data_IF_402926713828
#
_entry.id   IF_402926713828
#
_cell.length_a   1.000
_cell.length_b   1.000
_cell.length_c   1.000
_cell.angle_alpha   90.00
_cell.angle_beta   90.00
_cell.angle_gamma   90.00
#
_symmetry.space_group_name_H-M   'P 1'
#
loop_
_entity.id
_entity.type
_entity.pdbx_description
1 polymer ?
#
# COMPACT_ATOMS: atom_id res chain seq x y z
N UNK A 1 22.85 -18.92 4.84
CA UNK A 1 21.89 -17.88 5.31
C UNK A 1 21.20 -17.10 4.31
N UNK A 2 19.73 -17.40 3.95
CA UNK A 2 19.38 -16.75 3.16
C UNK A 2 18.63 -15.44 3.72
N UNK A 3 19.01 -14.58 3.36
CA UNK A 3 19.06 -12.68 3.95
C UNK A 3 17.39 -12.45 4.08
N UNK A 4 16.91 -13.20 2.68
CA UNK A 4 15.52 -13.14 2.74
C UNK A 4 14.52 -13.63 3.95
N UNK A 5 15.63 -14.34 4.65
CA UNK A 5 14.18 -14.88 5.99
C UNK A 5 14.71 -14.89 7.52
N UNK A 6 15.62 -13.39 7.15
CA UNK A 6 16.24 -12.47 8.29
C UNK A 6 15.55 -11.28 8.51
N UNK A 7 15.40 -10.50 7.56
CA UNK A 7 15.65 -9.35 7.38
C UNK A 7 13.46 -9.09 7.39
N UNK A 8 13.12 -8.52 8.58
CA UNK A 8 11.77 -8.04 8.52
C UNK A 8 11.65 -7.13 9.58
N UNK A 9 10.01 -6.24 9.65
CA UNK A 9 10.20 -5.13 10.64
C UNK A 9 9.27 -6.07 11.98
N UNK A 10 10.08 -5.63 13.08
CA UNK A 10 9.33 -6.28 14.25
C UNK A 10 7.72 -6.67 14.42
N UNK A 11 7.20 -7.21 14.55
CA UNK A 11 5.95 -8.21 14.07
C UNK A 11 4.92 -7.90 15.33
N UNK A 12 3.65 -7.61 15.42
CA UNK A 12 2.40 -7.49 15.72
C UNK A 12 2.05 -6.00 15.98
N UNK A 13 1.68 -6.20 17.33
CA UNK A 13 0.90 -4.43 18.02
C UNK A 13 1.55 -4.16 19.44
N UNK A 14 2.60 -4.45 19.69
CA UNK A 14 3.51 -4.86 21.11
C UNK A 14 3.79 -3.35 21.14
N UNK A 15 4.91 -2.67 22.30
CA UNK A 15 5.14 -1.44 22.45
C UNK A 15 6.36 -1.30 21.33
N UNK A 16 7.04 -2.51 21.09
CA UNK A 16 8.08 -2.64 20.92
C UNK A 16 8.32 -2.85 18.96
N UNK A 17 6.48 -2.60 18.68
CA UNK A 17 6.31 -3.47 17.12
C UNK A 17 6.33 -1.90 16.45
N UNK A 18 6.81 -2.63 14.66
CA UNK A 18 7.00 -1.81 14.14
C UNK A 18 5.60 -0.78 13.68
N UNK A 19 4.54 -1.12 14.16
CA UNK A 19 2.96 -0.98 13.95
C UNK A 19 2.89 0.29 14.77
N UNK A 20 3.85 0.39 16.25
CA UNK A 20 3.58 1.81 17.00
C UNK A 20 5.15 2.09 17.24
N UNK A 21 5.93 1.92 16.16
CA UNK A 21 7.34 2.91 16.01
C UNK A 21 7.52 3.34 15.11
N UNK A 22 6.66 3.26 13.90
CA UNK A 22 6.60 3.61 12.45
C UNK A 22 6.48 5.29 12.29
N UNK A 23 6.42 6.35 13.00
CA UNK A 23 5.79 7.78 13.00
C UNK A 23 6.68 8.65 11.71
N UNK A 24 7.82 7.78 12.35
CA UNK A 24 8.73 8.62 10.36
C UNK A 24 8.66 8.27 9.40
N UNK A 25 7.95 7.19 9.20
CA UNK A 25 7.26 6.53 7.95
C UNK A 25 6.53 6.97 7.73
N UNK A 26 5.25 7.30 8.66
CA UNK A 26 4.19 7.70 8.58
C UNK A 26 3.92 9.24 7.94
N UNK A 27 5.01 10.08 8.52
CA UNK A 27 5.12 11.64 8.37
C UNK A 27 6.06 11.27 6.81
N UNK A 28 6.70 10.96 6.38
CA UNK A 28 7.25 10.60 5.12
C UNK A 28 6.02 10.55 3.64
N UNK A 29 5.26 9.04 4.41
CA UNK A 29 4.35 8.99 3.27
C UNK A 29 3.31 9.77 3.29
N UNK A 30 3.22 10.78 4.59
CA UNK A 30 2.00 12.00 4.58
C UNK A 30 2.18 12.86 3.74
N UNK A 31 3.70 13.29 4.05
CA UNK A 31 4.63 14.54 2.98
C UNK A 31 4.67 13.95 1.34
N UNK A 32 4.65 12.63 1.20
CA UNK A 32 4.73 12.35 -0.49
C UNK A 32 3.44 12.56 -1.11
N UNK A 33 2.23 12.94 -0.19
CA UNK A 33 0.85 13.18 -0.85
C UNK A 33 0.71 14.06 -2.12
N UNK A 34 1.28 15.13 -2.34
CA UNK A 34 1.08 15.89 -3.27
C UNK A 34 1.58 15.29 -4.33
N UNK A 35 2.92 14.60 -4.46
CA UNK A 35 3.91 13.84 -5.52
C UNK A 35 3.13 12.77 -5.66
N UNK A 36 2.26 12.19 -5.17
CA UNK A 36 1.23 10.80 -5.50
C UNK A 36 0.27 11.66 -6.44
N UNK A 37 -0.72 12.56 -6.00
CA UNK A 37 -1.50 13.16 -6.61
C UNK A 37 -1.14 13.78 -8.10
N UNK A 38 -0.08 14.08 -8.02
CA UNK A 38 0.58 14.63 -9.40
C UNK A 38 0.43 13.84 -10.05
N UNK A 39 1.35 12.63 -9.78
CA UNK A 39 1.99 11.43 -10.74
C UNK A 39 0.50 10.98 -11.49
N UNK A 40 -0.27 10.29 -10.53
CA UNK A 40 -1.55 9.69 -10.84
C UNK A 40 -2.64 10.87 -11.80
N UNK A 41 -2.07 12.15 -11.90
CA UNK A 41 -2.91 13.00 -12.93
C UNK A 41 -2.51 12.91 -13.95
N UNK A 42 -0.97 12.91 -13.69
CA UNK A 42 -0.34 12.92 -15.59
C UNK A 42 -0.48 11.79 -16.03
N UNK A 43 -0.36 10.50 -15.08
CA UNK A 43 -0.45 9.05 -16.16
C UNK A 43 -1.87 8.93 -16.18
N UNK A 44 -2.90 9.14 -15.83
CA UNK A 44 -4.25 9.13 -15.93
C UNK A 44 -5.54 10.45 -16.60
N UNK A 45 -4.73 11.38 -16.91
CA UNK A 45 -5.19 12.91 -17.68
C UNK A 45 -6.77 12.68 -17.64
N UNK A 46 -6.73 11.40 -18.78
CA UNK A 46 -7.66 11.22 -19.20
C UNK A 46 -9.47 10.42 -18.82
N UNK A 47 -8.68 9.38 -18.66
CA UNK A 47 -9.55 8.30 -17.93
C UNK A 47 -8.56 7.01 -16.78
N UNK A 48 -8.85 6.90 -15.84
CA UNK A 48 -8.68 5.29 -15.42
C UNK A 48 -8.83 4.26 -15.86
N UNK A 49 -8.27 2.94 -16.18
CA UNK A 49 -8.78 1.33 -16.19
C UNK A 49 -9.81 1.63 -15.81
N UNK A 50 -10.34 0.17 -16.09
CA UNK A 50 -12.18 -0.48 -15.32
C UNK A 50 -11.29 -1.35 -14.30
N UNK A 51 -10.30 -1.71 -14.08
CA UNK A 51 -9.43 -2.28 -12.88
C UNK A 51 -8.32 -1.51 -12.94
N UNK A 52 -7.78 -1.09 -11.60
CA UNK A 52 -6.96 -0.38 -11.17
C UNK A 52 -5.95 -0.87 -10.08
N UNK A 53 -4.75 -1.46 -10.53
CA UNK A 53 -3.62 -2.60 -9.82
C UNK A 53 -2.91 -1.75 -9.33
N UNK A 54 -2.93 -1.70 -7.87
CA UNK A 54 -1.61 -1.07 -6.93
C UNK A 54 -0.65 -2.26 -6.36
N UNK A 55 0.71 -1.75 -6.47
CA UNK A 55 1.46 -2.38 -5.59
C UNK A 55 2.19 -2.16 -4.85
N UNK A 56 2.37 -2.41 -3.50
CA UNK A 56 3.27 -1.95 -2.36
C UNK A 56 4.17 -2.87 -2.18
N UNK A 57 5.18 -2.23 -2.54
CA UNK A 57 6.61 -2.76 -2.56
C UNK A 57 7.20 -2.87 -0.80
N UNK A 58 7.63 -3.69 -0.11
CA UNK A 58 8.01 -3.36 0.93
C UNK A 58 7.28 -3.36 2.00
N UNK A 59 6.08 -4.03 2.01
CA UNK A 59 4.76 -3.19 2.47
C UNK A 59 4.87 -3.03 4.13
N UNK A 60 5.89 -4.28 5.05
CA UNK A 60 5.97 -4.14 6.36
C UNK A 60 4.62 -4.99 6.88
N UNK A 61 4.70 -4.86 7.91
CA UNK A 61 3.17 -4.62 9.00
C UNK A 61 2.84 -3.76 9.32
N UNK A 62 1.75 -3.49 9.71
CA UNK A 62 0.43 -2.23 10.58
C UNK A 62 0.27 -1.07 9.90
N UNK A 63 0.06 -0.18 10.36
CA UNK A 63 -0.89 0.68 9.83
C UNK A 63 -0.85 1.54 8.49
N UNK A 64 0.84 1.45 8.62
CA UNK A 64 0.90 2.56 7.45
C UNK A 64 1.12 1.97 6.05
N UNK A 65 1.17 0.36 5.78
CA UNK A 65 0.57 -0.12 4.36
C UNK A 65 -1.04 0.64 4.22
N UNK A 66 -1.98 -0.05 4.88
CA UNK A 66 -3.46 0.51 4.67
C UNK A 66 -3.61 2.05 4.74
N UNK A 67 -2.63 3.24 5.26
CA UNK A 67 -2.48 4.41 4.84
C UNK A 67 -2.37 4.55 3.41
N UNK A 68 -1.51 3.89 3.18
CA UNK A 68 -0.92 4.28 1.72
C UNK A 68 -1.92 4.08 0.34
N UNK A 69 -2.42 3.13 0.59
CA UNK A 69 -3.88 2.34 -0.24
C UNK A 69 -4.92 2.92 -0.34
N UNK A 70 -5.32 3.59 1.08
CA UNK A 70 -6.36 4.88 1.56
C UNK A 70 -5.80 5.84 0.53
N UNK A 71 -4.66 6.49 0.77
CA UNK A 71 -4.20 7.79 -0.09
C UNK A 71 -4.24 7.57 -1.83
N UNK A 72 -4.17 6.27 -1.98
CA UNK A 72 -4.04 6.15 -3.50
C UNK A 72 -5.56 6.05 -4.23
N UNK A 73 -6.27 5.47 -3.13
CA UNK A 73 -7.93 4.80 -3.81
C UNK A 73 -8.78 6.36 -3.34
N UNK A 74 -8.55 6.80 -2.62
CA UNK A 74 -8.91 8.34 -2.21
C UNK A 74 -8.73 9.65 -3.49
N UNK A 75 -7.29 9.55 -3.35
CA UNK A 75 -6.56 10.13 -4.98
C UNK A 75 -7.37 10.11 -5.93
N UNK A 76 -7.40 8.78 -6.11
CA UNK A 76 -7.65 8.09 -7.43
C UNK A 76 -9.86 8.42 -7.70
N UNK A 77 -10.07 8.17 -6.55
CA UNK A 77 -11.50 8.50 -6.54
C UNK A 77 -12.08 10.08 -6.87
N UNK A 78 -11.10 11.25 -6.00
CA UNK A 78 -10.92 12.48 -6.35
C UNK A 78 -10.58 12.27 -7.55
N UNK A 79 -9.82 12.16 -8.51
CA UNK A 79 -9.83 12.35 -9.76
C UNK A 79 -10.68 11.87 -10.90
N UNK A 80 -11.40 10.62 -10.64
CA UNK A 80 -12.78 10.11 -11.29
C UNK A 80 -13.66 11.22 -11.31
N UNK A 81 -13.62 11.65 -9.58
CA UNK A 81 -14.80 12.21 -9.75
C UNK A 81 -14.84 13.64 -10.33
N UNK A 82 -13.71 13.96 -10.15
CA UNK A 82 -13.70 16.05 -11.56
C UNK A 82 -13.60 15.27 -12.73
N UNK A 83 -13.48 14.33 -13.28
CA UNK A 83 -13.93 13.83 -14.41
C UNK A 83 -14.81 13.53 -15.14
N UNK A 84 -15.98 13.21 -13.78
CA UNK A 84 -16.98 13.10 -14.24
C UNK A 84 -16.81 11.11 -14.87
N UNK A 85 -15.72 10.78 -14.55
CA UNK A 85 -15.60 9.22 -14.65
C UNK A 85 -16.30 8.41 -13.38
N UNK A 86 -16.27 6.93 -13.77
CA UNK A 86 -16.99 6.34 -12.35
C UNK A 86 -15.02 5.50 -11.94
N UNK A 87 -15.41 5.31 -10.62
CA UNK A 87 -14.52 4.33 -10.01
C UNK A 87 -14.27 3.54 -10.51
N UNK A 88 -12.74 3.00 -11.22
CA UNK A 88 -12.23 1.93 -11.27
C UNK A 88 -12.41 0.54 -9.99
N UNK A 89 -12.21 -0.79 -10.40
CA UNK A 89 -12.59 -1.21 -9.54
C UNK A 89 -10.63 -1.47 -9.07
N UNK A 90 -10.60 -1.68 -7.43
CA UNK A 90 -9.03 -1.86 -7.20
C UNK A 90 -9.16 -3.10 -6.86
N UNK A 91 -7.33 -3.58 -7.53
CA UNK A 91 -6.54 -4.90 -7.05
C UNK A 91 -5.09 -4.46 -6.59
N UNK A 92 -4.95 -4.77 -5.02
CA UNK A 92 -3.99 -4.59 -4.36
C UNK A 92 -3.17 -5.53 -3.78
N UNK A 93 -2.18 -5.40 -4.40
CA UNK A 93 -1.05 -6.37 -4.22
C UNK A 93 -0.12 -6.01 -3.39
N UNK A 94 0.14 -6.41 -1.30
CA UNK A 94 0.81 -5.97 -0.50
C UNK A 94 1.77 -6.97 -0.78
N UNK A 95 3.09 -6.41 -1.19
CA UNK A 95 4.12 -7.56 -1.21
C UNK A 95 5.18 -7.11 0.00
N UNK A 96 5.73 -8.01 0.49
CA UNK A 96 7.40 -8.28 1.42
C UNK A 96 7.72 -9.65 1.52
N UNK A 97 8.46 -9.60 2.37
CA UNK A 97 9.55 -11.17 2.91
C UNK A 97 8.59 -12.38 3.21
N UNK A 98 8.77 -13.20 2.97
CA UNK A 98 7.72 -14.13 3.21
C UNK A 98 7.71 -14.37 5.06
N UNK A 99 8.54 -13.88 5.86
CA UNK A 99 8.33 -14.01 7.01
C UNK A 99 7.77 -12.53 8.01
N UNK A 100 6.95 -11.46 6.93
CA UNK A 100 6.45 -10.19 7.12
C UNK A 100 5.05 -10.99 8.29
N UNK A 101 4.61 -9.78 8.84
CA UNK A 101 3.62 -10.27 9.89
C UNK A 101 2.54 -9.48 8.77
N UNK A 102 1.90 -10.37 7.41
CA UNK A 102 0.62 -10.03 7.27
C UNK A 102 -0.27 -10.48 7.82
N UNK A 103 -0.02 -11.34 8.50
CA UNK A 103 -1.55 -11.77 9.78
C UNK A 103 -2.10 -10.01 10.56
N UNK A 104 -1.26 -9.40 10.60
CA UNK A 104 -1.41 -8.18 11.44
C UNK A 104 -1.77 -7.41 10.54
N UNK A 105 -1.58 -7.25 8.82
CA UNK A 105 -2.59 -6.52 8.08
C UNK A 105 -3.89 -6.91 7.89
N UNK A 106 -3.99 -8.81 8.08
CA UNK A 106 -5.07 -9.25 7.49
C UNK A 106 -6.27 -8.95 8.15
N UNK A 107 -6.05 -9.07 9.85
CA UNK A 107 -6.73 -8.64 11.23
C UNK A 107 -7.56 -7.50 10.88
N UNK A 108 -6.73 -6.36 10.43
CA UNK A 108 -7.18 -5.24 10.27
C UNK A 108 -8.33 -4.77 9.01
N UNK A 109 -8.33 -5.78 8.13
CA UNK A 109 -9.09 -5.40 6.65
C UNK A 109 -10.62 -5.19 7.04
N UNK A 110 -11.13 -5.60 7.86
CA UNK A 110 -12.59 -5.14 8.20
C UNK A 110 -13.00 -3.80 8.59
N UNK A 111 -12.03 -3.93 9.57
CA UNK A 111 -11.65 -1.72 9.77
C UNK A 111 -11.77 -1.15 8.71
N UNK A 112 -10.77 -1.41 7.79
CA UNK A 112 -10.06 -0.78 6.95
C UNK A 112 -11.21 -0.69 6.19
N UNK A 113 -12.03 -1.83 5.29
CA UNK A 113 -12.83 -1.72 4.09
C UNK A 113 -14.71 -0.91 5.03
N UNK A 114 -14.89 -1.24 6.48
CA UNK A 114 -15.67 -0.53 6.64
C UNK A 114 -15.43 1.38 6.56
N UNK A 115 -14.09 1.49 6.84
CA UNK A 115 -13.52 3.06 6.87
C UNK A 115 -13.88 3.63 5.16
N UNK A 116 -13.39 2.92 4.31
CA UNK A 116 -13.47 2.97 2.98
C UNK A 116 -14.73 3.65 2.62
N UNK A 117 -15.74 2.27 3.22
CA UNK A 117 -17.29 2.74 2.55
C UNK A 117 -17.90 4.06 3.84
N UNK A 118 -18.07 4.03 5.02
CA UNK A 118 -17.83 5.39 5.46
C UNK A 118 -17.09 6.59 4.84
N UNK A 119 -16.10 6.81 3.86
CA UNK A 119 -15.44 8.24 3.70
C UNK A 119 -15.97 8.00 2.28
N UNK A 120 -16.44 7.31 1.47
CA UNK A 120 -16.80 7.49 -0.03
C UNK A 120 -17.86 6.57 -0.46
N UNK A 121 -18.80 6.56 0.23
CA UNK A 121 -20.32 5.55 0.36
C UNK A 121 -20.14 4.57 -0.80
N UNK A 122 -21.58 4.28 -1.60
CA UNK A 122 -21.33 3.37 -2.39
C UNK A 122 -20.50 3.84 -4.01
N UNK A 123 -19.60 4.87 -3.98
CA UNK A 123 -19.41 5.52 -5.14
C UNK A 123 -18.33 4.42 -5.28
N UNK A 124 -17.25 4.19 -4.41
CA UNK A 124 -16.39 3.17 -4.67
C UNK A 124 -16.62 2.07 -5.56
N UNK A 125 -15.55 1.94 -6.20
CA UNK A 125 -15.35 0.62 -7.04
C UNK A 125 -15.03 -0.99 -5.85
N UNK A 126 -15.64 -2.29 -6.31
CA UNK A 126 -14.79 -3.04 -5.24
C UNK A 126 -13.20 -3.33 -4.78
N UNK A 127 -12.72 -3.47 -4.09
CA UNK A 127 -11.50 -3.43 -3.07
C UNK A 127 -11.44 -4.98 -3.08
N UNK A 128 -10.11 -5.43 -3.30
CA UNK A 128 -9.24 -6.48 -3.30
C UNK A 128 -8.21 -6.24 -3.27
N UNK A 129 -7.57 -7.22 -1.43
CA UNK A 129 -6.49 -6.86 -1.31
C UNK A 129 -5.77 -8.41 -0.63
N UNK A 130 -4.93 -8.36 -1.44
CA UNK A 130 -3.95 -9.71 -1.75
C UNK A 130 -2.28 -9.60 -1.31
N UNK A 131 -1.87 -10.39 -0.47
CA UNK A 131 -0.74 -10.60 0.19
C UNK A 131 0.60 -11.30 -0.93
N UNK A 132 1.92 -10.97 -1.11
CA UNK A 132 2.48 -11.76 -2.16
C UNK A 132 3.37 -11.77 -1.46
N UNK A 133 4.02 -12.66 -0.49
CA UNK A 133 5.19 -13.11 0.01
C UNK A 133 6.32 -13.00 -1.11
N UNK A 134 7.45 -12.84 -0.44
CA UNK A 134 8.95 -13.09 -1.53
C UNK A 134 9.92 -11.70 -1.53
N UNK A 135 10.42 -11.47 -2.35
CA UNK A 135 11.31 -10.58 -2.65
C UNK A 135 11.00 -9.49 -3.90
N UNK A 136 10.95 -8.67 -3.61
CA UNK A 136 10.54 -7.84 -4.91
C UNK A 136 11.39 -7.78 -6.11
N UNK A 137 12.82 -8.31 -6.14
CA UNK A 137 13.80 -7.82 -6.53
C UNK A 137 13.74 -9.20 -7.32
N UNK A 138 13.17 -10.95 -6.79
CA UNK A 138 13.66 -12.08 -7.60
C UNK A 138 12.46 -12.70 -7.92
N UNK A 139 10.83 -12.46 -7.12
CA UNK A 139 9.65 -12.81 -7.32
C UNK A 139 8.60 -12.52 -7.67
N UNK A 140 8.71 -10.84 -7.53
CA UNK A 140 7.78 -10.00 -8.03
C UNK A 140 7.25 -9.59 -9.75
N UNK A 141 7.72 -10.39 -10.49
CA UNK A 141 7.19 -10.34 -11.59
C UNK A 141 6.01 -10.81 -12.60
N UNK A 142 5.59 -11.49 -12.36
CA UNK A 142 4.05 -12.10 -12.74
C UNK A 142 3.11 -10.68 -12.30
N UNK A 143 3.47 -10.26 -10.90
CA UNK A 143 2.21 -9.25 -10.68
C UNK A 143 2.90 -7.94 -10.54
N UNK A 144 4.42 -7.33 -11.76
CA UNK A 144 4.46 -6.38 -11.86
C UNK A 144 3.93 -6.47 -13.78
N UNK A 145 3.71 -7.31 -14.37
CA UNK A 145 3.15 -7.53 -15.64
C UNK A 145 1.56 -6.46 -15.26
N UNK A 146 0.71 -6.78 -14.12
CA UNK A 146 -0.84 -6.18 -14.53
C UNK A 146 -0.86 -5.35 -13.45
N UNK A 147 0.18 -4.70 -12.84
CA UNK A 147 0.26 -3.52 -12.12
C UNK A 147 0.14 -2.26 -12.82
N UNK A 148 -0.80 -1.76 -12.66
CA UNK A 148 -1.07 0.02 -12.83
C UNK A 148 -0.18 1.08 -12.54
N UNK A 149 0.24 0.68 -10.90
CA UNK A 149 0.79 1.88 -9.94
C UNK A 149 1.54 1.12 -9.07
N UNK A 150 3.06 1.05 -9.59
CA UNK A 150 3.56 0.21 -8.40
C UNK A 150 4.29 1.82 -7.66
N UNK A 151 4.47 1.62 -6.14
CA UNK A 151 4.58 2.03 -4.87
C UNK A 151 5.79 1.10 -4.14
N UNK A 152 6.94 1.89 -4.48
CA UNK A 152 8.07 1.34 -3.61
C UNK A 152 8.06 2.05 -2.40
N UNK A 153 7.42 1.94 -1.05
CA UNK A 153 7.68 2.49 -0.45
C UNK A 153 9.42 2.73 -0.31
N UNK A 154 9.23 4.57 -0.23
CA UNK A 154 10.51 4.95 -0.42
C UNK A 154 11.44 4.88 0.74
N UNK A 155 12.65 4.49 0.94
CA UNK A 155 13.88 4.38 2.50
C UNK A 155 13.57 4.05 3.80
N UNK A 156 13.03 2.69 3.72
CA UNK A 156 12.92 2.26 4.69
C UNK A 156 14.03 0.95 4.90
N UNK A 157 15.06 0.55 3.87
CA UNK A 157 16.03 -0.49 3.91
C UNK A 157 16.98 0.25 4.44
N UNK A 158 17.50 1.64 4.69
CA UNK A 158 18.91 2.28 5.26
C UNK A 158 18.23 2.45 6.85
N UNK A 159 16.82 2.24 7.37
CA UNK A 159 16.65 2.42 8.27
C UNK A 159 16.24 1.31 9.26
N UNK A 160 16.21 0.23 8.78
CA UNK A 160 16.76 -1.28 9.04
C UNK A 160 17.93 -1.41 10.41
N UNK A 161 18.44 -0.49 10.00
CA UNK A 161 20.27 -0.43 10.90
C UNK A 161 20.14 0.54 11.79
N UNK A 162 19.49 2.02 12.22
CA UNK A 162 19.24 2.25 13.54
C UNK A 162 18.61 2.46 14.58
N UNK A 163 18.65 1.34 14.97
CA UNK A 163 18.46 0.65 16.70
C UNK A 163 18.88 -0.60 16.99
N UNK A 164 20.33 -0.09 17.33
CA UNK A 164 21.47 -0.85 18.17
C UNK A 164 20.87 0.11 19.49
#
# INVERSE_FOLDING_TARGET
MVVENILHMNAGNGETSYANNSILQKAVIMKSQPLLENTLKDMYSDKFPECFSIADLGCSSGPNTLLVISNIIDTVHSLCHQNNGKAPEFQVFLNDLPNNDFNTIFKSLPTFYAKLKEDQGDKLGPCFLSGVPGSFYEGFSQAKAYTSFILLTVFIGSLRFLKA
#
